data_IF_113418424037
#
_entry.id   IF_113418424037
#
_cell.length_a   1.000
_cell.length_b   1.000
_cell.length_c   1.000
_cell.angle_alpha   90.00
_cell.angle_beta   90.00
_cell.angle_gamma   90.00
#
_symmetry.space_group_name_H-M   'P 1'
#
loop_
_entity.id
_entity.type
_entity.pdbx_description
1 polymer ?
#
# COMPACT_ATOMS: atom_id res chain seq x y z
N UNK A 1 0.74 28.04 38.08
CA UNK A 1 -1.14 27.85 37.23
C UNK A 1 -0.52 26.83 36.69
N UNK A 2 -1.27 25.61 36.34
CA UNK A 2 -1.40 24.84 35.43
C UNK A 2 -2.90 25.09 34.77
N UNK A 3 -2.69 25.25 33.27
CA UNK A 3 -3.62 25.48 32.75
C UNK A 3 -3.89 23.76 31.71
N UNK A 4 -4.68 23.03 31.99
CA UNK A 4 -4.78 22.10 31.17
C UNK A 4 -5.74 21.90 30.05
N UNK A 5 -5.25 21.59 28.95
CA UNK A 5 -6.74 21.73 27.50
C UNK A 5 -7.55 20.43 27.72
N UNK A 6 -8.41 20.26 27.96
CA UNK A 6 -9.33 19.00 27.79
C UNK A 6 -10.49 19.80 26.96
N UNK A 7 -10.63 18.74 25.86
CA UNK A 7 -11.60 18.60 25.09
C UNK A 7 -12.24 19.35 24.09
N UNK A 8 -11.33 19.46 22.93
CA UNK A 8 -12.55 19.87 21.66
C UNK A 8 -12.50 18.41 20.34
N UNK A 9 -12.77 17.28 20.77
CA UNK A 9 -12.27 16.93 19.20
C UNK A 9 -13.65 15.79 18.99
N UNK A 10 -14.69 15.89 19.23
CA UNK A 10 -15.65 14.79 18.98
C UNK A 10 -17.02 15.81 17.83
N UNK A 11 -16.99 17.36 17.71
CA UNK A 11 -17.83 18.00 16.13
C UNK A 11 -17.04 17.85 15.01
N UNK A 12 -16.03 17.47 14.71
CA UNK A 12 -15.40 17.19 13.29
C UNK A 12 -15.58 15.92 12.33
N UNK A 13 -16.14 14.94 12.72
CA UNK A 13 -16.50 14.03 12.34
C UNK A 13 -17.67 13.32 11.65
N UNK A 14 -18.67 14.58 11.71
CA UNK A 14 -19.68 14.46 10.61
C UNK A 14 -20.28 15.52 9.97
N UNK A 15 -19.08 16.53 9.21
CA UNK A 15 -19.35 17.33 8.35
C UNK A 15 -18.41 16.91 7.34
N UNK A 16 -17.80 15.94 7.59
CA UNK A 16 -16.78 15.53 6.28
C UNK A 16 -17.43 14.75 4.79
N UNK A 17 -18.46 13.97 5.42
CA UNK A 17 -19.21 12.51 5.12
C UNK A 17 -20.26 13.14 4.08
N UNK A 18 -20.88 14.53 3.67
CA UNK A 18 -21.82 15.12 3.24
C UNK A 18 -21.47 15.57 1.67
N UNK A 19 -20.10 15.99 1.43
CA UNK A 19 -20.06 16.79 0.23
C UNK A 19 -19.32 16.22 -0.69
N UNK A 20 -18.02 14.74 -0.66
CA UNK A 20 -17.72 14.32 -1.56
C UNK A 20 -18.59 13.16 -2.55
N UNK A 21 -20.14 12.84 -2.00
CA UNK A 21 -20.86 11.65 -2.75
C UNK A 21 -21.46 12.91 -3.57
N UNK A 22 -21.28 13.94 -3.65
CA UNK A 22 -22.18 14.80 -4.65
C UNK A 22 -21.18 15.00 -6.19
N UNK A 23 -20.22 15.14 -6.36
CA UNK A 23 -18.88 14.75 -7.21
C UNK A 23 -18.91 13.44 -7.80
N UNK A 24 -18.85 12.60 -7.22
CA UNK A 24 -18.89 11.34 -7.96
C UNK A 24 -20.22 10.66 -8.61
N UNK A 25 -21.21 11.31 -8.44
CA UNK A 25 -22.52 11.24 -9.49
C UNK A 25 -22.43 12.03 -10.80
N UNK A 26 -21.91 13.22 -10.96
CA UNK A 26 -21.70 13.87 -11.87
C UNK A 26 -20.94 13.39 -13.68
N UNK A 27 -19.91 12.17 -12.77
CA UNK A 27 -18.83 11.36 -13.72
C UNK A 27 -19.58 10.13 -14.08
N UNK A 28 -20.51 9.11 -13.44
CA UNK A 28 -21.17 8.34 -13.98
C UNK A 28 -22.26 8.49 -14.33
N UNK A 29 -22.48 9.60 -14.86
CA UNK A 29 -23.86 9.79 -16.44
C UNK A 29 -23.30 8.79 -17.42
N UNK A 30 -23.79 7.29 -17.50
CA UNK A 30 -24.03 6.96 -18.94
C UNK A 30 -25.00 7.28 -19.36
N UNK A 31 -24.76 8.51 -20.05
CA UNK A 31 -25.50 8.16 -21.27
C UNK A 31 -24.96 7.28 -22.39
N UNK A 32 -25.78 6.67 -23.47
CA UNK A 32 -25.13 5.49 -24.56
C UNK A 32 -24.73 6.08 -25.71
N UNK A 33 -24.22 7.60 -25.64
CA UNK A 33 -23.43 8.50 -26.52
C UNK A 33 -22.43 8.83 -26.10
N UNK A 34 -21.49 8.20 -27.40
CA UNK A 34 -19.94 8.59 -26.85
C UNK A 34 -19.17 8.43 -26.10
N UNK A 35 -17.79 7.99 -26.50
CA UNK A 35 -16.95 7.83 -25.14
C UNK A 35 -16.01 9.29 -25.02
N UNK A 36 -16.52 10.05 -24.41
CA UNK A 36 -15.65 11.45 -24.74
C UNK A 36 -14.01 11.52 -23.78
N UNK A 37 -14.11 10.64 -23.27
CA UNK A 37 -12.75 10.56 -22.74
C UNK A 37 -11.72 9.45 -23.74
N UNK A 38 -11.09 9.38 -24.64
CA UNK A 38 -10.25 8.27 -25.36
C UNK A 38 -9.23 7.83 -24.56
N UNK A 39 -8.54 8.09 -23.51
CA UNK A 39 -7.32 7.54 -23.06
C UNK A 39 -7.16 8.51 -21.76
N UNK A 40 -6.78 7.81 -20.89
CA UNK A 40 -5.96 8.30 -18.76
C UNK A 40 -5.19 7.32 -18.95
N UNK A 41 -4.19 8.15 -18.77
CA UNK A 41 -2.92 7.77 -18.36
C UNK A 41 -2.36 7.81 -16.88
N UNK A 42 -2.01 7.51 -16.44
CA UNK A 42 -1.18 7.87 -14.24
C UNK A 42 0.49 8.08 -15.01
N UNK A 43 1.36 8.71 -13.68
CA UNK A 43 2.12 9.04 -13.72
C UNK A 43 2.40 9.31 -12.51
N UNK A 44 3.48 8.92 -12.34
CA UNK A 44 4.11 9.57 -10.68
C UNK A 44 5.88 10.33 -11.29
N UNK A 45 6.09 10.91 -10.77
CA UNK A 45 7.29 11.18 -10.27
C UNK A 45 7.84 11.93 -8.98
N UNK A 46 9.03 11.62 -8.63
CA UNK A 46 9.53 12.09 -7.14
C UNK A 46 10.24 13.40 -7.44
N UNK A 47 10.48 14.64 -7.13
CA UNK A 47 10.62 15.76 -7.57
C UNK A 47 11.47 16.69 -6.45
N UNK A 48 12.29 16.91 -5.91
CA UNK A 48 12.77 17.54 -4.68
C UNK A 48 12.24 17.27 -3.53
N UNK A 49 12.04 15.22 -3.52
CA UNK A 49 12.18 14.22 -2.10
C UNK A 49 10.08 14.38 -2.07
N UNK A 50 9.60 15.33 -2.91
CA UNK A 50 8.21 15.10 -3.00
C UNK A 50 7.87 14.12 -3.90
N UNK A 51 6.02 13.42 -3.66
CA UNK A 51 6.14 13.07 -4.44
C UNK A 51 5.18 13.24 -5.40
N UNK A 52 4.93 13.47 -6.77
CA UNK A 52 4.39 14.15 -7.34
C UNK A 52 3.34 12.88 -8.29
N UNK A 53 1.96 12.80 -8.26
CA UNK A 53 1.12 12.19 -9.05
C UNK A 53 0.23 12.86 -10.27
N UNK A 54 0.63 12.10 -11.30
CA UNK A 54 -0.14 13.01 -12.13
C UNK A 54 -0.99 11.66 -13.26
N UNK A 55 -1.87 12.78 -13.98
CA UNK A 55 -2.92 11.99 -14.63
C UNK A 55 -3.10 12.79 -16.27
N UNK A 56 -2.71 12.10 -17.13
CA UNK A 56 -2.86 12.88 -19.17
C UNK A 56 -4.12 12.33 -19.32
N UNK A 57 -5.44 12.47 -19.27
CA UNK A 57 -6.47 12.28 -19.87
C UNK A 57 -6.19 13.06 -21.59
N UNK A 58 -6.50 12.04 -22.65
CA UNK A 58 -7.42 12.67 -23.90
C UNK A 58 -8.68 12.46 -24.44
N UNK A 59 -9.07 13.66 -24.42
CA UNK A 59 -10.38 13.68 -24.79
C UNK A 59 -10.75 13.18 -26.16
N UNK A 60 -11.45 12.58 -26.98
CA UNK A 60 -11.87 12.16 -28.17
C UNK A 60 -11.85 13.24 -29.34
N UNK A 61 -11.57 13.02 -30.60
CA UNK A 61 -11.06 14.25 -31.29
C UNK A 61 -12.17 14.56 -32.40
N UNK A 62 -13.55 14.30 -31.84
CA UNK A 62 -15.13 14.65 -32.45
C UNK A 62 -15.41 15.98 -30.99
N UNK A 63 -14.64 15.08 -29.65
CA UNK A 63 -14.93 16.39 -28.38
C UNK A 63 -15.04 17.89 -28.57
N UNK A 64 -14.94 18.14 -26.98
CA UNK A 64 -14.79 19.62 -26.62
C UNK A 64 -13.17 20.05 -27.02
N UNK A 65 -12.83 20.77 -28.13
CA UNK A 65 -11.54 21.62 -27.74
C UNK A 65 -11.64 22.29 -26.65
N UNK A 66 -10.87 21.85 -25.89
CA UNK A 66 -9.80 23.28 -24.52
C UNK A 66 -9.23 24.33 -24.82
N UNK A 67 -9.60 25.36 -24.19
CA UNK A 67 -8.64 26.49 -24.16
C UNK A 67 -7.00 26.17 -23.71
N UNK A 68 -6.45 26.30 -23.86
CA UNK A 68 -4.91 26.08 -23.30
C UNK A 68 -4.99 27.03 -21.75
N UNK A 69 -5.23 26.41 -20.76
CA UNK A 69 -5.38 27.39 -19.50
C UNK A 69 -4.60 26.44 -18.39
N UNK A 70 -4.16 26.81 -17.21
CA UNK A 70 -3.48 26.29 -16.51
C UNK A 70 -4.28 26.85 -15.27
N UNK A 71 -4.55 25.93 -14.34
CA UNK A 71 -5.40 25.92 -13.12
C UNK A 71 -4.69 26.20 -12.23
N UNK A 72 -4.07 26.38 -10.75
CA UNK A 72 -3.69 25.89 -9.83
C UNK A 72 -4.69 24.85 -8.65
N UNK A 73 -4.46 24.07 -8.11
CA UNK A 73 -5.42 23.26 -7.20
C UNK A 73 -4.94 23.78 -5.81
N UNK A 74 -5.63 24.30 -5.31
CA UNK A 74 -5.54 25.17 -3.74
C UNK A 74 -5.86 23.90 -2.37
N UNK A 75 -5.14 23.79 -1.51
CA UNK A 75 -5.68 23.05 -0.26
C UNK A 75 -6.83 23.60 0.21
N UNK A 76 -7.90 23.22 0.31
CA UNK A 76 -9.47 23.07 0.63
C UNK A 76 -9.17 24.06 1.98
N UNK A 77 -8.30 23.37 2.86
CA UNK A 77 -8.24 23.66 4.98
C UNK A 77 -6.90 24.56 4.71
N UNK A 78 -6.53 24.97 3.65
CA UNK A 78 -5.51 25.97 3.56
C UNK A 78 -5.14 26.73 2.06
N UNK A 79 -6.15 27.92 2.00
CA UNK A 79 -6.30 28.24 0.25
C UNK A 79 -4.68 29.30 -0.30
N UNK A 80 -4.06 29.12 0.66
CA UNK A 80 -3.04 29.78 0.46
C UNK A 80 -1.67 29.00 0.23
N UNK A 81 -2.24 27.98 -0.20
CA UNK A 81 -1.10 26.71 -0.14
C UNK A 81 -1.32 25.89 -1.41
N UNK A 82 -0.38 25.98 -2.23
CA UNK A 82 -1.08 25.29 -3.89
C UNK A 82 -0.32 23.47 -3.62
N UNK A 83 -1.31 22.92 -4.37
CA UNK A 83 -1.02 21.25 -4.31
C UNK A 83 -1.12 20.70 -5.43
N UNK A 84 -0.89 21.20 -6.45
CA UNK A 84 -1.00 20.96 -7.90
C UNK A 84 -1.39 21.99 -8.96
N UNK A 85 -1.76 21.40 -10.25
CA UNK A 85 -2.16 22.62 -11.29
C UNK A 85 -3.46 21.52 -12.06
N UNK A 86 -4.02 21.40 -12.76
CA UNK A 86 -4.85 20.90 -14.14
C UNK A 86 -4.50 21.92 -14.97
N UNK A 87 -3.87 21.30 -16.03
CA UNK A 87 -3.46 21.98 -17.07
C UNK A 87 -4.47 21.37 -18.29
N UNK A 88 -4.87 22.57 -19.40
CA UNK A 88 -5.40 21.89 -20.57
C UNK A 88 -4.89 22.77 -21.77
N UNK A 89 -5.12 21.68 -22.81
CA UNK A 89 -4.46 22.10 -23.79
C UNK A 89 -4.70 21.18 -24.77
N UNK A 90 -5.98 21.69 -26.27
CA UNK A 90 -6.87 21.12 -26.93
C UNK A 90 -7.17 19.65 -26.26
N UNK A 91 -7.38 18.76 -26.66
CA UNK A 91 -7.79 17.31 -26.18
C UNK A 91 -7.09 16.58 -24.82
N UNK A 92 -6.15 17.72 -24.45
CA UNK A 92 -5.49 17.15 -23.26
C UNK A 92 -5.85 17.83 -22.07
N UNK A 93 -5.72 16.58 -21.09
CA UNK A 93 -6.12 17.41 -19.43
C UNK A 93 -5.19 16.45 -18.66
N UNK A 94 -4.45 18.01 -18.18
CA UNK A 94 -2.96 17.14 -17.31
C UNK A 94 -3.26 17.59 -15.95
N UNK A 95 -3.54 16.78 -15.15
CA UNK A 95 -3.38 17.00 -13.96
C UNK A 95 -2.09 16.93 -13.05
N UNK A 96 -1.50 17.51 -11.88
CA UNK A 96 -0.43 17.39 -11.37
C UNK A 96 -0.56 17.16 -10.40
N UNK A 97 -0.70 16.81 -9.29
CA UNK A 97 -0.27 17.02 -7.16
C UNK A 97 0.68 16.20 -6.75
N UNK A 98 1.21 17.49 -6.05
CA UNK A 98 2.09 17.30 -4.78
C UNK A 98 1.31 16.21 -3.87
N UNK A 99 1.27 14.66 -3.83
CA UNK A 99 0.72 13.50 -3.17
C UNK A 99 1.20 13.74 -1.66
N UNK A 100 2.68 14.23 -1.28
CA UNK A 100 3.03 14.21 -0.28
C UNK A 100 2.51 15.35 0.61
N UNK A 101 2.33 16.69 0.25
CA UNK A 101 1.74 17.72 0.39
C UNK A 101 0.98 17.25 0.89
N UNK A 102 -0.22 16.67 -0.16
CA UNK A 102 -1.54 16.49 0.39
C UNK A 102 -2.53 15.76 0.98
N UNK A 103 -1.51 14.37 1.55
CA UNK A 103 -1.72 13.44 2.18
C UNK A 103 -0.39 13.69 3.35
N UNK A 104 0.19 14.66 3.46
CA UNK A 104 0.89 14.89 4.78
C UNK A 104 1.91 13.95 4.49
N UNK A 105 2.50 12.98 3.55
CA UNK A 105 3.10 11.78 3.73
C UNK A 105 4.34 12.42 4.74
N UNK A 106 5.30 11.54 5.28
CA UNK A 106 6.57 11.89 6.04
C UNK A 106 7.64 11.91 4.50
N UNK A 107 8.60 12.69 4.90
CA UNK A 107 9.93 12.59 3.56
C UNK A 107 9.77 11.42 3.00
N UNK A 108 9.54 11.35 1.29
CA UNK A 108 10.05 10.20 0.90
C UNK A 108 11.54 9.22 1.16
N UNK A 109 11.47 7.91 1.00
CA UNK A 109 12.54 7.45 1.16
C UNK A 109 12.78 6.37 -0.10
N UNK A 110 13.83 6.54 -0.41
CA UNK A 110 14.40 5.15 -1.49
C UNK A 110 13.90 4.03 -1.63
N UNK A 111 12.73 3.84 -2.25
CA UNK A 111 11.91 2.86 -2.35
C UNK A 111 12.43 1.99 -2.97
N UNK A 112 14.20 1.98 -3.47
CA UNK A 112 14.72 0.45 -3.97
C UNK A 112 15.47 -0.29 -2.86
N UNK A 113 15.54 0.34 -1.53
CA UNK A 113 16.37 -0.43 -0.51
C UNK A 113 15.53 -0.54 0.87
N UNK A 114 16.03 -1.28 1.50
CA UNK A 114 15.71 -1.93 2.93
C UNK A 114 15.76 -1.00 3.95
N UNK A 115 15.58 -0.91 4.90
CA UNK A 115 15.51 0.53 6.58
C UNK A 115 17.01 0.10 6.60
N UNK A 116 17.41 -1.25 6.63
CA UNK A 116 18.97 -1.53 6.66
C UNK A 116 20.14 -1.26 5.68
N UNK A 117 19.49 -0.72 4.42
CA UNK A 117 20.67 -0.44 3.71
C UNK A 117 20.65 -1.04 2.35
N UNK A 118 20.32 -2.78 2.46
CA UNK A 118 20.11 -3.53 1.56
C UNK A 118 19.00 -3.18 0.43
N UNK A 119 19.43 -3.77 -0.81
CA UNK A 119 18.31 -3.88 -1.85
C UNK A 119 17.17 -3.86 -1.55
N UNK A 120 16.22 -4.28 -2.53
CA UNK A 120 14.73 -5.10 -2.00
C UNK A 120 14.72 -6.06 -2.93
N UNK A 121 14.80 -7.24 -2.41
CA UNK A 121 14.60 -8.64 -2.24
C UNK A 121 13.84 -9.00 -3.54
N UNK A 122 13.27 -7.99 -4.89
CA UNK A 122 12.39 -8.61 -5.71
C UNK A 122 13.15 -8.06 -6.91
N UNK A 123 12.21 -8.99 -7.54
CA UNK A 123 13.39 -8.76 -9.02
C UNK A 123 12.22 -7.82 -9.35
N UNK A 124 12.47 -6.55 -9.42
CA UNK A 124 11.37 -5.64 -10.03
C UNK A 124 11.47 -5.46 -12.13
N UNK A 125 9.96 -5.58 -12.46
CA UNK A 125 9.89 -5.31 -13.75
C UNK A 125 10.67 -3.92 -14.06
N UNK A 126 11.10 -4.11 -15.31
CA UNK A 126 11.84 -1.94 -16.09
C UNK A 126 10.45 -1.02 -15.88
N UNK A 127 11.03 0.43 -15.34
CA UNK A 127 9.66 0.44 -15.39
C UNK A 127 8.90 0.75 -13.58
N UNK A 128 9.01 -0.54 -13.36
CA UNK A 128 8.44 -0.40 -11.84
C UNK A 128 9.60 0.38 -10.47
N UNK A 129 9.16 1.38 -10.83
CA UNK A 129 9.94 2.23 -9.58
C UNK A 129 9.39 1.98 -8.06
N UNK A 130 9.61 1.73 -7.22
CA UNK A 130 9.32 1.86 -5.56
C UNK A 130 9.21 2.85 -5.04
N UNK A 131 8.54 3.87 -4.31
CA UNK A 131 8.42 4.30 -3.37
C UNK A 131 8.51 3.81 -1.54
N UNK A 132 9.35 4.32 -1.16
CA UNK A 132 9.27 4.13 0.15
C UNK A 132 8.59 5.09 1.15
N UNK A 133 7.67 5.02 2.24
CA UNK A 133 6.97 5.88 2.52
C UNK A 133 6.91 5.54 4.45
N UNK A 134 7.93 6.34 5.12
CA UNK A 134 8.16 5.97 6.78
C UNK A 134 6.79 6.04 7.26
N UNK A 135 6.56 4.68 7.99
CA UNK A 135 5.74 4.76 8.87
C UNK A 135 5.99 5.55 10.46
N UNK A 136 4.89 6.46 10.43
CA UNK A 136 4.80 7.40 11.71
C UNK A 136 5.61 7.01 13.04
N UNK A 137 6.76 7.77 12.97
CA UNK A 137 7.73 7.80 14.17
C UNK A 137 8.24 6.14 14.42
N UNK A 138 8.46 5.72 13.11
CA UNK A 138 9.10 4.17 13.02
C UNK A 138 10.08 4.11 12.43
N UNK A 139 10.95 3.19 12.51
CA UNK A 139 11.72 2.66 11.44
C UNK A 139 11.56 1.84 10.80
N UNK A 140 10.17 1.96 10.11
CA UNK A 140 9.16 0.94 9.83
C UNK A 140 8.74 1.55 8.10
N UNK A 141 8.96 0.81 6.63
CA UNK A 141 8.70 1.98 5.36
C UNK A 141 7.44 0.58 4.83
N UNK A 142 6.50 1.79 4.56
CA UNK A 142 5.69 1.19 3.44
C UNK A 142 6.09 1.11 2.32
N UNK A 143 6.09 0.66 1.30
CA UNK A 143 6.60 0.48 -0.13
C UNK A 143 5.70 0.18 -1.18
N UNK A 144 5.38 1.11 -1.85
CA UNK A 144 4.10 1.05 -3.12
C UNK A 144 4.39 1.32 -4.08
N UNK A 145 4.53 0.62 -5.13
CA UNK A 145 5.08 0.79 -6.26
C UNK A 145 3.69 0.25 -7.68
N UNK A 146 3.67 1.24 -8.61
CA UNK A 146 2.29 1.07 -9.67
C UNK A 146 3.01 1.50 -10.90
N UNK A 147 2.84 0.49 -11.92
CA UNK A 147 3.06 0.19 -13.10
C UNK A 147 1.99 -0.03 -13.82
N UNK A 148 1.97 0.67 -15.08
CA UNK A 148 0.89 0.32 -16.48
C UNK A 148 0.05 -0.91 -16.10
N UNK A 149 1.15 -2.11 -16.10
CA UNK A 149 0.68 -3.48 -16.40
C UNK A 149 0.70 -4.54 -14.41
N UNK A 150 1.37 -3.62 -13.38
CA UNK A 150 1.54 -4.49 -12.07
C UNK A 150 1.47 -3.42 -10.61
N UNK A 151 1.14 -3.92 -9.63
CA UNK A 151 0.78 -2.89 -8.90
C UNK A 151 1.80 -3.75 -7.65
N UNK A 152 2.80 -3.01 -6.90
CA UNK A 152 3.60 -3.88 -5.83
C UNK A 152 3.14 -2.98 -4.29
N UNK A 153 3.04 -3.79 -3.44
CA UNK A 153 2.72 -3.39 -2.06
C UNK A 153 3.59 -4.29 -1.16
N UNK A 154 4.33 -3.49 -0.15
CA UNK A 154 5.43 -4.39 0.86
C UNK A 154 5.19 -3.62 1.89
N UNK A 155 5.80 -3.90 3.03
CA UNK A 155 5.87 -3.32 4.05
C UNK A 155 7.62 -4.29 4.95
N UNK A 156 8.16 -3.20 5.50
CA UNK A 156 9.06 -3.54 6.36
C UNK A 156 9.23 -2.87 7.64
N UNK A 157 9.45 -3.70 8.58
CA UNK A 157 8.86 -3.65 9.74
C UNK A 157 10.36 -3.92 10.92
N UNK A 158 10.81 -2.70 10.97
CA UNK A 158 12.40 -3.13 11.85
C UNK A 158 11.87 -3.15 13.26
N UNK A 159 12.85 -3.95 13.69
CA UNK A 159 12.63 -4.55 15.17
C UNK A 159 13.66 -3.83 15.61
N UNK A 160 13.21 -3.18 17.01
CA UNK A 160 14.80 -2.33 18.15
C UNK A 160 15.47 -2.61 18.15
N UNK A 161 16.66 -1.86 18.52
CA UNK A 161 18.35 -1.89 17.98
C UNK A 161 18.63 -2.92 18.73
N UNK A 162 19.26 -4.18 18.44
CA UNK A 162 20.34 -5.37 18.86
C UNK A 162 21.18 -4.51 18.00
N UNK A 163 22.85 -4.42 19.11
CA UNK A 163 23.98 -4.36 18.79
C UNK A 163 23.96 -5.09 17.83
N UNK A 164 24.24 -3.87 16.34
CA UNK A 164 24.39 -4.28 14.94
C UNK A 164 25.34 -5.11 14.70
N UNK A 165 25.37 -6.04 13.70
CA UNK A 165 26.02 -6.69 13.40
C UNK A 165 26.20 -5.91 11.74
N UNK A 166 27.71 -5.32 11.36
CA UNK A 166 27.80 -4.68 10.51
C UNK A 166 27.51 -5.14 9.08
N UNK A 167 27.26 -6.54 9.06
CA UNK A 167 26.99 -7.09 7.69
C UNK A 167 25.65 -7.36 7.14
N UNK A 168 25.64 -6.55 6.30
CA UNK A 168 24.44 -6.25 5.87
C UNK A 168 23.83 -7.91 5.13
N UNK A 169 23.57 -8.42 5.74
CA UNK A 169 22.29 -9.80 5.54
C UNK A 169 21.00 -9.99 5.37
N UNK A 170 20.91 -10.28 4.23
CA UNK A 170 19.19 -10.61 4.09
C UNK A 170 19.02 -11.52 3.48
N UNK A 171 17.88 -12.07 4.20
CA UNK A 171 17.49 -13.86 3.95
C UNK A 171 15.70 -13.69 3.63
N UNK A 172 15.55 -13.70 2.26
CA UNK A 172 13.98 -13.49 1.71
C UNK A 172 13.95 -14.99 1.17
N UNK A 173 12.40 -15.58 1.15
CA UNK A 173 11.89 -16.70 0.48
C UNK A 173 10.78 -15.93 -0.29
N UNK A 174 11.12 -16.68 -1.72
CA UNK A 174 9.85 -15.76 -2.43
C UNK A 174 8.54 -17.21 -1.92
N UNK A 175 7.48 -15.91 -2.25
CA UNK A 175 6.26 -17.06 -2.22
C UNK A 175 4.98 -17.02 -3.33
N UNK A 176 4.20 -17.76 -3.90
CA UNK A 176 3.07 -17.24 -4.57
C UNK A 176 1.82 -17.62 -4.02
N UNK A 177 1.10 -17.06 -3.87
CA UNK A 177 -0.06 -16.95 -3.49
C UNK A 177 -1.54 -17.41 -4.20
N UNK A 178 -1.60 -17.01 -5.69
CA UNK A 178 -1.86 -17.45 -6.72
C UNK A 178 -1.22 -16.86 -7.82
N UNK A 179 -1.41 -17.55 -9.00
CA UNK A 179 -0.73 -17.49 -10.10
C UNK A 179 -0.74 -15.54 -10.57
N UNK A 180 -1.38 -14.58 -10.01
CA UNK A 180 -1.10 -13.04 -10.22
C UNK A 180 -0.75 -12.76 -8.61
N UNK A 181 -0.27 -13.53 -7.86
CA UNK A 181 0.17 -12.60 -6.90
C UNK A 181 1.42 -13.42 -6.67
N UNK A 182 2.51 -12.48 -6.39
CA UNK A 182 4.24 -13.25 -6.09
C UNK A 182 4.47 -12.18 -5.44
N UNK A 183 5.56 -12.84 -4.36
CA UNK A 183 5.90 -12.07 -3.34
C UNK A 183 7.65 -12.56 -2.93
N UNK A 184 7.93 -11.68 -1.52
CA UNK A 184 8.73 -12.56 -0.82
C UNK A 184 8.92 -12.03 0.70
N UNK A 185 8.82 -12.92 1.29
CA UNK A 185 8.71 -12.59 2.85
C UNK A 185 10.26 -13.17 3.54
N UNK A 186 10.90 -12.24 4.42
CA UNK A 186 11.96 -12.35 4.99
C UNK A 186 12.33 -11.41 6.64
N UNK A 187 13.62 -11.42 6.58
CA UNK A 187 14.32 -10.84 7.77
C UNK A 187 15.55 -9.90 6.68
N UNK A 188 15.90 -8.91 6.78
CA UNK A 188 17.38 -8.13 6.76
C UNK A 188 17.88 -7.97 8.50
N UNK A 189 18.99 -7.90 8.12
CA UNK A 189 20.14 -7.25 9.16
C UNK A 189 20.46 -6.15 7.96
N UNK A 190 21.08 -5.47 9.24
CA UNK A 190 22.45 -4.47 8.60
C UNK A 190 22.30 -3.19 9.90
N UNK A 191 22.28 -1.63 9.37
CA UNK A 191 21.90 -1.08 10.11
C UNK A 191 20.90 -0.80 11.09
N UNK A 192 19.80 -1.04 10.23
CA UNK A 192 18.65 -1.71 11.38
C UNK A 192 18.19 -3.45 11.11
N UNK A 193 17.27 -3.60 11.51
CA UNK A 193 16.86 -5.03 11.65
C UNK A 193 15.46 -5.25 11.58
N UNK A 194 14.95 -6.46 10.96
CA UNK A 194 13.85 -6.31 11.00
C UNK A 194 12.91 -7.74 9.77
N UNK A 195 11.76 -7.22 10.13
CA UNK A 195 11.16 -8.56 8.64
C UNK A 195 10.55 -7.60 7.76
N UNK A 196 10.61 -8.01 6.91
CA UNK A 196 9.31 -7.28 5.57
C UNK A 196 9.10 -8.37 4.80
N UNK A 197 7.69 -7.95 4.10
CA UNK A 197 6.71 -8.66 2.90
C UNK A 197 6.59 -8.07 1.41
N UNK A 198 6.91 -8.47 0.90
CA UNK A 198 6.39 -7.78 -0.50
C UNK A 198 5.72 -8.96 -1.22
N UNK A 199 4.29 -7.75 -2.01
CA UNK A 199 3.66 -8.88 -2.94
C UNK A 199 3.86 -7.94 -3.98
N UNK A 200 3.81 -8.00 -5.45
CA UNK A 200 3.39 -7.91 -6.79
C UNK A 200 2.23 -9.10 -7.15
N UNK A 201 1.52 -7.94 -7.92
CA UNK A 201 0.14 -8.04 -8.46
C UNK A 201 0.07 -7.66 -9.83
N UNK A 202 -0.17 -8.77 -10.99
CA UNK A 202 -0.76 -8.11 -12.19
C UNK A 202 -1.75 -7.23 -12.32
N UNK A 203 -1.75 -5.91 -12.64
CA UNK A 203 -2.88 -5.45 -12.82
C UNK A 203 -3.83 -5.35 -13.77
N UNK A 204 -5.16 -6.36 -13.44
CA UNK A 204 -5.99 -6.04 -14.43
C UNK A 204 -6.68 -4.74 -14.75
N UNK A 205 -6.93 -4.28 -16.08
CA UNK A 205 -7.50 -3.08 -16.27
C UNK A 205 -8.37 -2.39 -15.04
N UNK A 206 -9.33 -3.16 -14.44
CA UNK A 206 -10.58 -3.42 -13.59
C UNK A 206 -9.96 -2.98 -12.35
N UNK A 207 -8.49 -3.22 -11.90
CA UNK A 207 -7.47 -2.78 -10.84
C UNK A 207 -6.90 -1.28 -10.60
N UNK A 208 -6.74 -1.24 -12.07
CA UNK A 208 -6.06 0.10 -12.12
C UNK A 208 -7.22 0.80 -12.28
N UNK A 209 -8.82 1.05 -12.93
CA UNK A 209 -9.95 1.75 -12.91
C UNK A 209 -10.28 1.67 -11.70
N UNK A 210 -10.04 0.50 -10.40
CA UNK A 210 -10.68 0.76 -8.73
C UNK A 210 -9.64 1.63 -8.10
N UNK A 211 -8.47 1.93 -8.50
CA UNK A 211 -7.42 2.51 -7.83
C UNK A 211 -7.18 3.84 -8.32
N UNK A 212 -8.21 4.78 -9.89
CA UNK A 212 -7.99 5.77 -10.11
C UNK A 212 -9.61 6.38 -10.03
N UNK A 213 -10.40 5.20 -9.76
CA UNK A 213 -12.14 5.21 -9.35
C UNK A 213 -12.43 5.86 -7.83
N UNK A 214 -12.88 6.73 -6.82
CA UNK A 214 -12.99 7.33 -6.07
C UNK A 214 -13.09 6.66 -5.09
N UNK A 215 -12.65 7.04 -3.60
CA UNK A 215 -12.30 6.46 -2.32
C UNK A 215 -13.46 5.78 -1.67
N UNK A 216 -14.74 5.93 -2.24
CA UNK A 216 -15.64 5.62 -1.58
C UNK A 216 -16.57 4.30 -1.80
N UNK A 217 -15.60 3.33 -2.32
CA UNK A 217 -16.46 2.18 -3.03
C UNK A 217 -15.46 0.52 -2.64
N UNK A 218 -14.27 0.97 -1.88
CA UNK A 218 -13.63 -0.06 -1.25
C UNK A 218 -14.48 -0.59 -0.16
N UNK A 219 -15.74 -1.00 0.01
CA UNK A 219 -16.21 -2.07 0.81
C UNK A 219 -15.02 -2.75 1.82
N UNK A 220 -15.43 -2.56 3.06
CA UNK A 220 -14.97 -3.17 3.80
C UNK A 220 -14.61 -5.04 4.05
N UNK A 221 -15.86 -5.44 3.33
CA UNK A 221 -15.96 -6.55 2.93
C UNK A 221 -14.74 -7.64 1.92
N UNK A 222 -13.97 -6.90 0.82
CA UNK A 222 -12.93 -7.36 0.77
C UNK A 222 -11.53 -7.16 0.96
N UNK A 223 -11.41 -6.28 2.47
CA UNK A 223 -10.60 -6.52 3.00
C UNK A 223 -10.92 -7.49 3.97
N UNK A 224 -12.03 -7.90 4.47
CA UNK A 224 -12.42 -9.09 5.15
C UNK A 224 -12.25 -10.39 4.59
N UNK A 225 -12.25 -10.30 3.34
CA UNK A 225 -11.90 -11.83 2.42
C UNK A 225 -10.35 -12.17 2.29
N UNK A 226 -9.27 -11.04 2.32
CA UNK A 226 -8.18 -11.15 3.04
C UNK A 226 -7.66 -11.53 4.15
N UNK A 227 -8.31 -10.86 5.13
CA UNK A 227 -8.10 -10.74 6.42
C UNK A 227 -8.70 -12.63 6.91
N UNK A 228 -9.95 -13.02 6.13
CA UNK A 228 -10.61 -14.20 6.58
C UNK A 228 -9.68 -15.35 5.78
N UNK A 229 -8.41 -15.06 4.90
CA UNK A 229 -7.27 -16.25 4.67
C UNK A 229 -6.52 -16.46 5.99
N UNK A 230 -7.16 -17.34 6.91
CA UNK A 230 -6.17 -18.28 7.92
C UNK A 230 -5.42 -17.05 8.90
N UNK A 231 -6.02 -16.76 9.71
CA UNK A 231 -5.03 -16.31 10.64
C UNK A 231 -4.45 -17.50 11.90
N UNK A 232 -3.04 -17.49 11.63
CA UNK A 232 -2.28 -17.97 12.02
C UNK A 232 -2.26 -16.99 13.82
N UNK A 233 -2.90 -17.77 15.01
CA UNK A 233 -2.76 -17.26 16.12
C UNK A 233 -1.61 -17.83 16.80
N UNK A 234 -0.46 -17.39 16.73
CA UNK A 234 0.75 -17.87 17.78
C UNK A 234 0.42 -17.04 19.10
N UNK A 235 -0.14 -18.13 20.18
CA UNK A 235 -0.12 -18.11 21.58
C UNK A 235 1.06 -18.09 22.20
N UNK A 236 2.12 -16.93 22.51
CA UNK A 236 3.49 -17.49 23.64
C UNK A 236 2.43 -17.81 24.92
N UNK A 237 2.61 -18.55 25.61
CA UNK A 237 2.57 -18.67 26.98
C UNK A 237 3.68 -18.08 28.23
N UNK A 238 3.04 -17.34 29.08
CA UNK A 238 3.76 -16.48 30.18
C UNK A 238 5.56 -17.11 30.40
N UNK A 239 6.30 -16.17 30.83
CA UNK A 239 7.38 -16.83 31.00
C UNK A 239 7.45 -17.73 32.45
N UNK A 240 7.94 -18.63 32.37
CA UNK A 240 7.98 -19.55 33.48
C UNK A 240 8.27 -21.39 33.21
N UNK A 241 9.35 -21.33 32.91
CA UNK A 241 9.99 -22.88 32.33
C UNK A 241 9.78 -23.46 31.53
N UNK A 242 11.21 -23.83 30.76
CA UNK A 242 11.83 -24.06 29.47
C UNK A 242 11.59 -25.64 29.02
N UNK A 243 10.28 -25.73 28.65
CA UNK A 243 9.02 -26.20 27.24
C UNK A 243 8.84 -25.23 26.54
N UNK A 244 8.66 -24.71 25.72
CA UNK A 244 7.81 -23.89 24.83
C UNK A 244 6.81 -24.67 23.91
N UNK A 245 5.84 -24.86 24.05
CA UNK A 245 4.56 -25.97 23.16
C UNK A 245 4.02 -24.71 22.67
N UNK A 246 4.40 -24.90 21.00
CA UNK A 246 3.44 -24.38 20.02
C UNK A 246 2.10 -25.27 19.62
N UNK A 247 0.74 -24.84 20.28
CA UNK A 247 -0.20 -25.20 20.30
C UNK A 247 -0.75 -24.71 18.88
N UNK A 248 -1.09 -25.75 17.91
CA UNK A 248 -1.90 -24.91 16.47
C UNK A 248 -3.06 -26.57 16.91
N UNK A 249 -4.28 -25.16 16.70
CA UNK A 249 -5.45 -25.41 16.56
C UNK A 249 -6.31 -25.72 15.49
N UNK A 250 -6.12 -26.73 15.03
CA UNK A 250 -7.10 -26.49 12.96
C UNK A 250 -8.11 -26.90 13.17
N UNK A 251 -8.99 -26.01 12.77
CA UNK A 251 -10.71 -26.11 11.88
C UNK A 251 -10.12 -26.66 10.61
N UNK A 252 -9.30 -26.30 10.35
CA UNK A 252 -9.13 -26.57 8.25
C UNK A 252 -8.09 -27.29 8.45
N UNK A 253 -7.79 -28.46 8.78
CA UNK A 253 -6.65 -29.73 8.13
C UNK A 253 -7.20 -30.70 7.65
N UNK A 254 -7.22 -31.35 6.78
CA UNK A 254 -7.90 -32.25 6.35
C UNK A 254 -6.91 -33.38 6.69
N UNK A 255 -7.99 -34.51 7.49
CA UNK A 255 -7.64 -35.59 8.11
C UNK A 255 -6.11 -36.36 7.30
N UNK A 256 -6.14 -36.31 5.90
CA UNK A 256 -5.04 -36.74 5.30
C UNK A 256 -3.38 -35.95 5.59
N UNK A 257 -3.58 -34.83 5.61
CA UNK A 257 -2.70 -33.37 5.97
C UNK A 257 -1.84 -34.12 7.33
N UNK A 258 -2.66 -34.33 8.21
CA UNK A 258 -2.51 -34.66 9.68
C UNK A 258 -1.45 -36.03 9.74
N UNK A 259 -1.48 -36.93 8.68
CA UNK A 259 -1.13 -38.47 8.78
C UNK A 259 0.19 -37.91 7.66
N UNK A 260 0.53 -36.86 7.43
CA UNK A 260 2.14 -36.41 6.66
C UNK A 260 2.50 -35.65 7.40
N UNK A 261 2.20 -35.30 8.44
CA UNK A 261 3.07 -34.55 9.45
C UNK A 261 3.47 -35.35 10.49
N UNK A 262 2.50 -35.87 10.64
CA UNK A 262 3.19 -37.25 12.03
C UNK A 262 4.37 -38.03 11.76
N UNK A 263 3.80 -38.31 10.33
CA UNK A 263 5.49 -39.41 10.01
C UNK A 263 6.87 -38.46 9.74
N UNK A 264 6.97 -36.83 9.97
CA UNK A 264 7.72 -35.93 9.78
C UNK A 264 8.69 -35.78 10.70
N UNK A 265 7.68 -36.39 11.91
CA UNK A 265 8.17 -35.56 13.15
C UNK A 265 8.39 -36.87 14.15
N UNK A 266 8.51 -38.04 13.99
CA UNK A 266 8.76 -38.90 14.64
C UNK A 266 9.96 -39.11 15.84
N UNK A 267 10.60 -38.35 15.68
CA UNK A 267 11.88 -38.24 16.45
C UNK A 267 11.49 -36.98 17.68
N UNK A 268 10.42 -36.06 17.37
CA UNK A 268 10.71 -35.00 18.81
C UNK A 268 9.49 -35.66 19.72
N UNK A 269 9.62 -35.73 20.93
CA UNK A 269 9.19 -35.98 22.08
C UNK A 269 7.95 -35.29 22.08
N UNK A 270 6.79 -36.13 22.46
CA UNK A 270 5.49 -35.66 22.06
C UNK A 270 4.64 -33.96 21.80
N UNK A 271 4.19 -34.11 20.49
CA UNK A 271 3.14 -33.64 19.95
C UNK A 271 1.64 -33.79 20.34
N UNK A 272 1.17 -33.14 21.10
CA UNK A 272 -0.35 -33.46 21.53
C UNK A 272 -1.11 -32.79 20.44
N UNK A 273 -2.53 -33.21 19.67
CA UNK A 273 -2.68 -32.59 18.77
C UNK A 273 -4.13 -32.92 19.48
N UNK A 274 -4.71 -31.65 20.10
CA UNK A 274 -6.25 -32.20 20.32
C UNK A 274 -7.71 -31.59 19.03
#
# INVERSE_FOLDING_TARGET
>A
MYVSPTQNSKSLRNAIIGVSSLLALALTGCGAGSKVVNNVTFGNTVQNGDLYASMDATLAPNGLILPAVTLPLFNPKNPSQVLGSIETNGLHIIVNVNATAALKLPGLVDGTKLPGGSLLPLALPVGLTPIGIPAFNSNSVVYVAVSGSQVMLGVAVSIAKQDSLKLPISIFLPFTISSQITGTAGFYLGEKQGVAVFAMKEATPSVLAAAAGSPESMSMSSISSLAASKSVSLRQSSPGISSGRISVTSEAISKSDVKRLDKTFKGLRSVNID
#
